data_IF_945798283817
#
_entry.id   IF_945798283817
#
_cell.length_a   1.000
_cell.length_b   1.000
_cell.length_c   1.000
_cell.angle_alpha   90.00
_cell.angle_beta   90.00
_cell.angle_gamma   90.00
#
_symmetry.space_group_name_H-M   'P 1'
#
loop_
_entity.id
_entity.type
_entity.pdbx_description
1 polymer ?
#
# COMPACT_ATOMS: atom_id res chain seq x y z
N UNK A 1 -6.01 -2.10 -6.83
CA UNK A 1 -4.91 -0.98 -7.11
C UNK A 1 -3.67 -1.46 -6.49
N UNK A 2 -2.57 -0.09 -6.42
CA UNK A 2 -1.19 -0.15 -6.94
C UNK A 2 -1.05 0.09 -5.26
N UNK A 3 -2.05 1.41 -4.94
CA UNK A 3 -1.61 2.27 -3.66
C UNK A 3 -2.85 2.28 -2.73
N UNK A 4 -2.37 2.56 -1.38
CA UNK A 4 -3.35 2.73 -0.53
C UNK A 4 -3.98 3.53 -0.28
N UNK A 5 -3.98 4.81 -1.08
CA UNK A 5 -4.52 5.94 -1.79
C UNK A 5 -5.34 6.09 -2.86
N UNK A 6 -5.69 5.04 -3.03
CA UNK A 6 -6.71 4.63 -4.15
C UNK A 6 -7.85 5.09 -4.17
N UNK A 7 -8.72 5.40 -4.71
CA UNK A 7 -9.94 5.72 -4.11
C UNK A 7 -11.37 4.38 -4.69
N UNK A 8 -10.79 3.58 -5.25
CA UNK A 8 -10.73 1.59 -5.52
C UNK A 8 -11.31 1.31 -4.89
N UNK A 9 -12.49 0.63 -4.62
CA UNK A 9 -12.80 -0.17 -3.29
C UNK A 9 -14.10 -1.32 -3.51
N UNK A 10 -14.46 -1.86 -2.59
CA UNK A 10 -15.60 -2.76 -2.66
C UNK A 10 -16.70 -1.72 -2.09
N UNK A 11 -17.90 -1.68 -2.94
CA UNK A 11 -19.02 -0.80 -2.79
C UNK A 11 -19.39 -0.70 -2.47
N UNK A 12 -20.19 0.07 -0.97
CA UNK A 12 -20.61 0.15 0.15
C UNK A 12 -22.24 -0.32 -0.29
N UNK A 13 -22.70 -0.55 -1.44
CA UNK A 13 -24.05 -1.40 -1.00
C UNK A 13 -23.69 -3.35 -1.83
N UNK A 14 -22.14 -3.60 -1.73
CA UNK A 14 -22.16 -4.67 -1.41
C UNK A 14 -22.29 -5.46 -0.55
N UNK A 15 -22.76 -6.80 -0.76
CA UNK A 15 -23.50 -7.78 0.54
C UNK A 15 -22.44 -8.33 0.72
N UNK A 16 -21.34 -8.27 1.91
CA UNK A 16 -20.81 -8.91 2.71
C UNK A 16 -21.12 -10.12 3.46
N UNK A 17 -20.62 -10.93 3.37
CA UNK A 17 -20.78 -12.61 4.57
C UNK A 17 -20.59 -12.05 6.24
N UNK A 18 -20.06 -11.30 6.42
CA UNK A 18 -20.20 -9.85 7.61
C UNK A 18 -20.84 -9.38 7.65
N UNK A 19 -21.72 -8.66 7.49
CA UNK A 19 -22.19 -7.52 7.10
C UNK A 19 -23.92 -8.70 6.82
N UNK A 20 -24.18 -9.96 6.51
CA UNK A 20 -25.46 -10.99 6.56
C UNK A 20 -25.48 -11.79 7.85
N UNK A 21 -23.98 -12.12 8.83
CA UNK A 21 -23.98 -12.51 9.95
C UNK A 21 -24.59 -11.38 10.72
N UNK A 22 -23.83 -10.30 10.44
CA UNK A 22 -24.65 -9.34 11.58
C UNK A 22 -25.92 -8.85 11.20
N UNK A 23 -26.39 -8.98 10.22
CA UNK A 23 -28.35 -8.81 9.81
C UNK A 23 -29.17 -9.42 10.27
N UNK A 24 -28.68 -11.36 9.93
CA UNK A 24 -29.56 -12.34 10.11
C UNK A 24 -29.40 -12.90 11.61
N UNK A 25 -27.98 -12.86 12.06
CA UNK A 25 -27.61 -13.43 13.62
C UNK A 25 -27.23 -12.72 14.56
N UNK A 26 -27.39 -11.56 14.58
CA UNK A 26 -27.18 -10.11 15.24
C UNK A 26 -26.13 -10.27 16.53
N UNK A 27 -25.88 -11.13 16.96
CA UNK A 27 -24.82 -11.53 18.33
C UNK A 27 -23.77 -12.10 17.59
N UNK A 28 -23.53 -12.42 16.30
CA UNK A 28 -21.86 -12.49 15.85
C UNK A 28 -20.90 -11.55 16.23
N UNK A 29 -19.68 -11.83 16.63
CA UNK A 29 -18.67 -11.36 16.07
C UNK A 29 -18.00 -11.93 15.11
N UNK A 30 -17.70 -10.37 14.63
CA UNK A 30 -17.31 -10.51 12.85
C UNK A 30 -16.14 -10.07 13.04
N UNK A 31 -14.30 -10.28 12.49
CA UNK A 31 -13.02 -9.99 12.68
C UNK A 31 -12.78 -10.18 11.21
N UNK A 32 -12.02 -9.48 10.48
CA UNK A 32 -10.91 -9.69 10.08
C UNK A 32 -9.77 -9.23 10.02
N UNK A 33 -8.65 -10.65 9.94
CA UNK A 33 -7.21 -10.64 10.27
C UNK A 33 -6.23 -10.71 9.66
N UNK A 34 -5.42 -9.99 9.07
CA UNK A 34 -4.39 -9.95 7.60
C UNK A 34 -4.41 -9.09 6.61
N UNK A 35 -5.09 -9.79 5.50
CA UNK A 35 -5.13 -9.05 3.82
C UNK A 35 -6.50 -8.80 3.65
N UNK A 36 -6.57 -7.50 3.45
CA UNK A 36 -7.96 -6.90 2.52
C UNK A 36 -8.25 -7.01 1.55
N UNK A 37 -7.07 -5.87 0.66
CA UNK A 37 -7.31 -5.77 -0.44
C UNK A 37 -8.53 -4.96 -1.61
N UNK A 38 -9.47 -4.53 -0.76
CA UNK A 38 -10.68 -4.63 -1.44
C UNK A 38 -10.68 -2.90 -1.39
N UNK A 39 -9.78 -2.19 -1.00
CA UNK A 39 -9.64 -0.55 -1.08
C UNK A 39 -9.74 -0.10 0.29
N UNK A 40 -9.96 1.01 0.65
CA UNK A 40 -10.01 1.76 2.01
C UNK A 40 -10.70 2.75 1.87
N UNK A 41 -10.23 4.27 1.31
CA UNK A 41 -10.70 5.25 1.53
C UNK A 41 -11.45 5.50 -0.26
N UNK A 42 -12.52 6.39 0.00
CA UNK A 42 -12.98 6.53 -1.17
C UNK A 42 -12.93 8.18 -2.09
N UNK A 43 -13.10 9.49 -1.44
CA UNK A 43 -13.14 10.89 -1.94
C UNK A 43 -12.32 11.10 -1.10
N UNK A 44 -12.32 11.17 0.29
CA UNK A 44 -10.99 11.81 0.97
C UNK A 44 -10.20 10.77 1.69
N UNK A 45 -9.13 11.37 2.24
CA UNK A 45 -8.53 10.68 3.12
C UNK A 45 -9.01 10.20 4.18
N UNK A 46 -8.68 8.86 4.48
CA UNK A 46 -9.46 8.47 6.15
C UNK A 46 -10.94 8.56 6.32
N UNK A 47 -11.97 8.76 5.08
CA UNK A 47 -13.37 8.40 5.10
C UNK A 47 -13.62 7.24 5.28
N UNK A 48 -13.07 6.41 5.27
CA UNK A 48 -12.80 4.30 5.39
C UNK A 48 -13.64 4.20 4.72
N UNK A 49 -14.55 4.55 4.02
CA UNK A 49 -15.80 3.74 3.18
C UNK A 49 -15.54 2.33 2.88
N UNK A 50 -14.53 1.90 2.01
CA UNK A 50 -13.92 0.45 1.77
C UNK A 50 -13.51 -0.31 2.84
N UNK A 51 -13.56 0.12 4.16
CA UNK A 51 -12.55 0.04 5.18
C UNK A 51 -13.44 -1.55 5.24
N UNK A 52 -12.48 -2.20 6.01
CA UNK A 52 -13.62 -4.24 6.50
C UNK A 52 -14.44 -3.47 8.13
N UNK A 53 -14.01 -2.27 8.57
CA UNK A 53 -15.14 -1.93 9.75
C UNK A 53 -16.36 -1.72 8.66
N UNK A 54 -16.51 -0.84 8.06
CA UNK A 54 -18.01 -0.09 7.20
C UNK A 54 -18.31 -1.70 6.10
N UNK A 55 -17.76 -2.62 5.73
CA UNK A 55 -18.34 -3.72 5.14
C UNK A 55 -18.24 -5.16 6.25
N UNK A 56 -18.84 -4.72 7.71
CA UNK A 56 -19.53 -5.49 8.65
C UNK A 56 -18.74 -6.70 9.75
N UNK A 57 -17.30 -6.26 9.46
CA UNK A 57 -16.34 -6.33 10.56
C UNK A 57 -16.46 -5.59 11.49
N UNK A 58 -16.46 -5.98 12.72
CA UNK A 58 -16.20 -5.67 13.88
C UNK A 58 -15.06 -5.19 14.38
N UNK A 59 -14.26 -6.15 14.08
CA UNK A 59 -12.62 -6.28 14.25
C UNK A 59 -11.69 -6.47 13.07
N UNK A 60 -10.64 -5.41 12.86
CA UNK A 60 -10.02 -5.75 11.75
C UNK A 60 -8.62 -5.11 12.51
N UNK A 61 -7.92 -6.36 12.10
CA UNK A 61 -6.18 -6.47 11.83
C UNK A 61 -5.54 -6.65 11.17
N UNK A 62 -4.41 -5.48 10.20
CA UNK A 62 -3.74 -6.15 8.98
C UNK A 62 -3.66 -4.91 8.23
N UNK A 63 -3.88 -5.16 7.03
CA UNK A 63 -3.36 -4.51 6.06
C UNK A 63 -4.12 -4.03 4.80
N UNK A 64 -4.81 -2.73 4.39
CA UNK A 64 -6.19 -2.11 3.86
C UNK A 64 -5.58 -3.30 2.21
N UNK A 65 -4.54 -3.08 1.87
CA UNK A 65 -3.91 -3.22 0.54
C UNK A 65 -3.30 -4.58 0.44
N UNK A 66 -2.53 -4.90 -0.37
CA UNK A 66 -1.53 -6.59 -0.30
C UNK A 66 -0.02 -6.13 0.07
N UNK A 67 0.28 -6.87 0.37
CA UNK A 67 1.79 -7.79 0.32
C UNK A 67 2.46 -7.27 -1.21
N UNK A 68 3.64 -6.08 -1.03
CA UNK A 68 4.18 -5.82 -2.66
C UNK A 68 5.69 -6.56 -2.44
N UNK A 69 6.17 -6.50 -3.57
CA UNK A 69 7.75 -6.88 -3.27
C UNK A 69 8.93 -5.33 -2.91
N UNK A 70 8.57 -4.54 -2.77
CA UNK A 70 8.92 -2.98 -2.36
C UNK A 70 9.13 -3.18 -0.77
N UNK A 71 7.85 -4.48 -0.11
CA UNK A 71 8.25 -4.21 1.25
C UNK A 71 8.97 -5.27 1.95
N UNK A 72 9.87 -6.03 0.91
CA UNK A 72 11.21 -7.04 1.29
C UNK A 72 12.23 -6.56 1.38
N UNK A 73 13.10 -7.18 2.41
CA UNK A 73 14.15 -6.91 2.61
C UNK A 73 15.50 -7.17 1.38
N UNK A 74 15.37 -7.81 0.14
CA UNK A 74 16.03 -8.38 -0.92
C UNK A 74 15.95 -7.21 -1.93
N UNK A 75 15.62 -5.96 -1.63
CA UNK A 75 15.95 -4.84 -2.54
C UNK A 75 14.75 -4.85 -3.89
N UNK A 76 13.80 -5.63 -3.81
CA UNK A 76 13.05 -5.72 -5.16
C UNK A 76 12.06 -4.92 -4.91
N UNK A 77 11.40 -4.27 -6.36
CA UNK A 77 10.01 -3.16 -6.19
C UNK A 77 9.61 -4.14 -7.20
N UNK A 78 8.49 -3.64 -7.30
CA UNK A 78 7.52 -4.36 -8.19
C UNK A 78 7.46 -3.24 -9.89
N UNK A 79 8.06 -1.99 -9.49
CA UNK A 79 8.32 -1.19 -10.67
C UNK A 79 9.46 -1.58 -11.22
N UNK A 80 10.23 -2.12 -10.77
CA UNK A 80 11.99 -2.03 -11.18
C UNK A 80 11.79 -3.65 -11.58
N UNK A 81 10.92 -4.15 -11.26
CA UNK A 81 10.31 -5.97 -11.88
C UNK A 81 9.79 -5.37 -13.43
N UNK A 82 8.90 -4.55 -13.31
CA UNK A 82 8.44 -4.13 -14.78
C UNK A 82 9.73 -3.55 -15.45
N UNK A 83 10.01 -2.62 -14.66
CA UNK A 83 10.94 -1.84 -15.52
C UNK A 83 12.28 -1.73 -14.91
N UNK A 84 13.08 -2.99 -15.23
CA UNK A 84 14.47 -2.80 -14.98
C UNK A 84 15.22 -1.72 -15.27
N UNK A 85 15.39 -1.27 -16.23
CA UNK A 85 16.03 -0.35 -16.82
C UNK A 85 15.60 1.00 -16.48
N UNK A 86 14.59 1.22 -15.43
CA UNK A 86 14.03 2.65 -14.97
C UNK A 86 15.46 3.69 -14.87
N UNK A 87 16.02 3.66 -13.82
CA UNK A 87 17.01 4.56 -13.06
C UNK A 87 18.05 4.74 -14.66
N UNK A 88 18.36 4.47 -15.57
CA UNK A 88 19.31 4.36 -16.75
C UNK A 88 18.29 5.33 -17.53
N UNK A 89 17.06 4.73 -18.05
CA UNK A 89 16.54 5.69 -18.33
C UNK A 89 16.16 6.84 -18.24
N UNK A 90 16.03 7.03 -16.85
CA UNK A 90 15.89 8.51 -16.18
C UNK A 90 16.93 9.32 -16.30
N UNK A 91 18.28 8.43 -15.52
CA UNK A 91 19.27 9.12 -15.92
C UNK A 91 19.44 9.81 -17.41
N UNK A 92 19.33 8.78 -18.52
CA UNK A 92 19.43 9.17 -19.80
C UNK A 92 18.76 10.48 -20.53
N UNK A 93 17.19 10.64 -19.68
CA UNK A 93 16.42 11.25 -20.18
C UNK A 93 17.26 12.83 -19.25
N UNK A 94 17.46 13.01 -18.41
CA UNK A 94 17.94 13.78 -17.77
C UNK A 94 19.60 14.26 -18.29
N UNK A 95 20.29 13.34 -19.01
CA UNK A 95 21.52 14.07 -19.69
C UNK A 95 21.24 14.75 -20.62
N UNK A 96 19.99 13.59 -22.29
CA UNK A 96 20.18 14.51 -22.98
C UNK A 96 19.28 15.79 -22.51
N UNK A 97 18.00 15.87 -21.94
CA UNK A 97 17.70 17.52 -21.78
C UNK A 97 18.85 18.61 -20.99
N UNK A 98 19.51 17.98 -20.59
CA UNK A 98 20.98 18.85 -20.27
C UNK A 98 21.52 19.12 -21.70
N UNK A 99 21.86 18.45 -21.84
CA UNK A 99 22.51 18.63 -23.20
C UNK A 99 22.22 19.26 -24.59
N UNK A 100 20.66 18.69 -24.96
CA UNK A 100 20.12 19.78 -25.36
C UNK A 100 19.73 21.43 -25.11
N UNK A 101 19.13 21.63 -23.83
CA UNK A 101 19.70 22.82 -23.47
C UNK A 101 20.81 23.24 -23.06
N UNK A 102 21.87 23.08 -23.13
CA UNK A 102 23.35 23.49 -23.08
C UNK A 102 23.35 23.97 -24.48
N UNK A 103 23.12 23.19 -25.59
CA UNK A 103 23.87 23.43 -27.05
C UNK A 103 22.25 25.08 -27.66
N UNK A 104 21.04 25.05 -26.62
CA UNK A 104 20.55 26.10 -27.45
C UNK A 104 21.23 27.16 -26.71
N UNK A 105 21.68 27.34 -25.56
CA UNK A 105 21.78 28.13 -25.07
C UNK A 105 23.29 28.87 -25.52
N UNK A 106 24.06 27.98 -26.30
CA UNK A 106 25.47 27.98 -26.59
C UNK A 106 25.28 28.92 -28.11
N UNK A 107 23.80 28.35 -29.02
CA UNK A 107 23.94 28.61 -30.27
C UNK A 107 22.88 29.03 -30.54
N UNK A 108 21.74 29.93 -29.83
CA UNK A 108 21.22 30.75 -30.32
C UNK A 108 20.99 31.86 -29.56
N UNK A 109 20.29 32.91 -29.77
CA UNK A 109 20.67 34.34 -29.13
C UNK A 109 19.44 34.19 -27.88
N UNK A 110 19.42 35.43 -27.23
CA UNK A 110 18.76 35.91 -25.87
C UNK A 110 17.40 35.46 -25.61
N UNK A 111 16.90 35.29 -26.65
CA UNK A 111 15.18 34.95 -26.68
C UNK A 111 15.21 33.67 -26.54
N UNK A 112 16.04 32.86 -26.40
CA UNK A 112 15.68 31.17 -26.20
C UNK A 112 16.29 30.98 -25.22
N UNK A 113 17.18 31.49 -24.65
CA UNK A 113 17.69 31.27 -23.12
C UNK A 113 16.63 30.56 -21.84
N UNK A 114 15.92 31.37 -21.75
CA UNK A 114 14.84 31.02 -21.07
C UNK A 114 13.82 29.56 -21.40
N UNK A 115 13.38 29.30 -22.75
CA UNK A 115 13.49 28.15 -23.02
C UNK A 115 14.07 26.84 -22.40
N UNK A 116 15.55 26.94 -22.80
CA UNK A 116 16.56 25.95 -22.61
C UNK A 116 16.64 25.90 -21.16
N UNK A 117 16.41 27.24 -20.00
CA UNK A 117 16.31 27.08 -18.72
C UNK A 117 15.12 25.92 -18.39
N UNK A 118 13.85 25.92 -19.15
CA UNK A 118 13.11 25.35 -18.63
C UNK A 118 13.16 23.71 -18.82
N UNK A 119 13.30 23.23 -20.24
CA UNK A 119 13.99 22.50 -20.71
C UNK A 119 14.90 21.82 -19.81
N UNK A 120 16.21 22.27 -19.23
CA UNK A 120 17.24 21.65 -18.40
C UNK A 120 16.31 21.50 -16.74
N UNK A 121 15.49 22.48 -16.61
CA UNK A 121 14.69 22.26 -15.00
C UNK A 121 14.01 20.99 -15.27
N UNK A 122 13.43 21.04 -16.33
CA UNK A 122 12.21 19.62 -16.38
C UNK A 122 12.78 18.54 -16.84
N UNK A 123 14.02 18.62 -17.58
CA UNK A 123 14.83 16.96 -17.49
C UNK A 123 15.57 16.89 -16.14
N UNK A 124 15.66 17.38 -15.85
CA UNK A 124 16.08 17.10 -14.09
C UNK A 124 15.18 16.57 -12.98
N UNK A 125 14.13 18.20 -13.29
CA UNK A 125 12.87 17.69 -11.89
C UNK A 125 12.28 16.66 -12.40
N UNK A 126 11.64 15.96 -13.57
CA UNK A 126 10.42 15.08 -13.69
C UNK A 126 11.47 13.75 -13.20
N UNK A 127 12.93 13.70 -13.59
CA UNK A 127 13.16 12.45 -13.53
C UNK A 127 13.68 12.30 -11.97
N UNK A 128 13.71 12.88 -11.24
CA UNK A 128 14.25 12.92 -9.46
C UNK A 128 13.03 12.63 -9.24
N UNK A 129 11.85 13.48 -9.23
CA UNK A 129 10.45 13.33 -8.87
C UNK A 129 10.17 11.72 -8.67
N UNK A 130 10.42 11.07 -10.28
CA UNK A 130 9.71 9.74 -10.53
C UNK A 130 10.54 8.80 -9.28
N UNK A 131 12.04 9.05 -9.52
CA UNK A 131 12.57 8.08 -8.36
C UNK A 131 12.87 8.72 -7.06
N UNK A 132 12.40 9.39 -6.59
CA UNK A 132 11.90 10.04 -5.34
C UNK A 132 10.74 9.01 -4.94
N UNK A 133 9.37 9.20 -6.08
CA UNK A 133 8.39 8.59 -5.83
C UNK A 133 8.88 6.60 -5.44
N UNK A 134 9.12 6.42 -6.39
CA UNK A 134 9.53 5.19 -6.54
C UNK A 134 10.18 4.73 -5.30
N UNK A 135 11.35 5.28 -4.81
CA UNK A 135 12.10 4.85 -3.93
C UNK A 135 11.23 5.17 -2.50
N UNK A 136 9.92 5.91 -2.37
CA UNK A 136 9.52 5.97 -1.14
C UNK A 136 8.04 5.08 -1.17
N UNK A 137 7.93 4.29 -2.27
CA UNK A 137 7.02 3.14 -2.04
C UNK A 137 6.25 2.23 -1.13
N UNK A 138 7.06 1.89 -0.59
CA UNK A 138 7.46 1.03 1.03
C UNK A 138 6.88 2.13 1.62
N UNK A 139 7.33 3.10 2.17
CA UNK A 139 6.74 3.88 3.08
C UNK A 139 5.32 4.48 2.81
N UNK A 140 4.76 4.93 1.66
CA UNK A 140 3.63 5.05 1.08
C UNK A 140 2.90 3.87 0.85
N UNK A 141 2.74 2.71 0.78
CA UNK A 141 2.36 1.57 1.12
C UNK A 141 1.99 0.32 2.24
N UNK A 142 3.19 0.61 3.30
CA UNK A 142 3.62 -0.41 3.73
C UNK A 142 2.74 0.28 4.98
N UNK A 143 1.81 -0.25 5.33
CA UNK A 143 1.03 0.06 6.46
C UNK A 143 0.33 -0.70 7.33
N UNK A 144 0.11 -1.00 8.58
CA UNK A 144 -0.57 -2.23 9.44
C UNK A 144 -1.79 -0.72 10.01
N UNK A 145 -2.97 -1.67 10.12
CA UNK A 145 -4.37 -0.89 10.90
C UNK A 145 -4.80 -2.00 11.65
N UNK A 146 -5.21 -1.11 12.93
CA UNK A 146 -5.76 -1.62 14.26
C UNK A 146 -7.24 -0.52 13.99
N UNK A 147 -8.58 -1.32 13.12
CA UNK A 147 -9.41 -0.99 12.89
C UNK A 147 -8.98 0.23 11.99
N UNK A 148 -9.82 1.36 11.90
CA UNK A 148 -9.62 2.62 11.76
C UNK A 148 -7.61 3.23 11.81
N UNK A 149 -7.43 2.67 12.87
CA UNK A 149 -6.00 3.33 13.84
C UNK A 149 -4.42 2.70 12.66
N UNK A 150 -3.85 3.69 12.65
CA UNK A 150 -2.56 3.29 12.04
C UNK A 150 -1.78 3.24 13.29
N UNK A 151 -1.30 1.68 13.55
CA UNK A 151 -0.44 1.23 14.16
C UNK A 151 1.01 1.03 13.83
N UNK A 152 1.63 0.90 12.41
CA UNK A 152 2.95 0.69 11.76
C UNK A 152 3.53 1.20 10.65
N UNK A 153 4.08 1.97 10.24
CA UNK A 153 4.63 2.45 9.01
C UNK A 153 5.68 2.62 8.81
N UNK A 154 6.31 2.07 8.34
CA UNK A 154 6.40 0.57 7.70
C UNK A 154 5.93 -0.51 8.03
N UNK A 155 5.66 -1.22 8.06
CA UNK A 155 5.01 -2.52 8.81
C UNK A 155 6.34 -3.70 8.60
N UNK A 156 6.46 -4.39 9.79
CA UNK A 156 7.67 -5.33 9.97
C UNK A 156 6.88 -6.85 9.45
N UNK A 157 7.17 -7.49 8.81
CA UNK A 157 7.00 -8.22 8.06
C UNK A 157 7.29 -9.77 9.18
N UNK A 158 9.15 -9.44 9.55
CA UNK A 158 9.34 -10.27 10.53
C UNK A 158 8.05 -10.11 11.89
N UNK A 159 8.06 -12.38 11.97
CA UNK A 159 6.89 -12.23 12.55
C UNK A 159 5.37 -11.90 12.59
N UNK A 160 5.39 -11.00 11.36
CA UNK A 160 3.70 -11.04 11.18
C UNK A 160 2.55 -11.77 11.35
N UNK A 161 2.97 -13.35 10.65
CA UNK A 161 2.18 -14.65 11.14
C UNK A 161 2.13 -15.27 12.37
N UNK A 162 2.67 -14.42 12.94
CA UNK A 162 2.68 -14.88 14.64
C UNK A 162 1.40 -14.28 15.16
N UNK A 163 2.03 -12.65 14.71
CA UNK A 163 1.19 -11.50 15.46
C UNK A 163 -0.49 -11.70 14.47
N UNK A 164 -0.38 -12.20 13.37
CA UNK A 164 -2.02 -12.57 13.40
C UNK A 164 -2.63 -13.05 14.07
N UNK A 165 -1.94 -14.68 13.87
CA UNK A 165 -2.16 -15.87 14.76
C UNK A 165 -2.91 -15.27 16.31
N UNK A 166 -1.62 -14.55 17.02
CA UNK A 166 -2.31 -13.87 18.53
C UNK A 166 -3.09 -13.25 18.53
N UNK A 167 -3.63 -12.06 17.31
CA UNK A 167 -4.76 -11.11 17.39
C UNK A 167 -6.06 -12.20 17.40
N UNK A 168 -5.99 -12.92 16.50
CA UNK A 168 -6.92 -14.18 15.96
C UNK A 168 -7.03 -14.70 17.29
N UNK A 169 -6.45 -15.51 18.21
CA UNK A 169 -6.45 -16.57 19.38
C UNK A 169 -7.40 -15.47 20.29
N UNK A 170 -6.51 -13.92 20.36
CA UNK A 170 -7.15 -13.08 21.17
C UNK A 170 -8.91 -13.31 20.87
N UNK A 171 -9.09 -12.77 19.62
CA UNK A 171 -10.71 -11.91 19.28
C UNK A 171 -11.36 -13.47 19.12
N UNK A 172 -11.14 -14.61 19.29
CA UNK A 172 -11.77 -15.88 19.84
C UNK A 172 -11.91 -15.81 20.87
N UNK A 173 -10.67 -16.13 22.08
CA UNK A 173 -11.02 -15.98 23.89
C UNK A 173 -12.20 -15.37 23.88
N UNK A 174 -12.27 -13.74 24.00
CA UNK A 174 -12.76 -12.67 23.92
C UNK A 174 -13.95 -13.27 23.60
N UNK A 175 -14.60 -13.15 22.40
CA UNK A 175 -15.91 -13.74 21.66
C UNK A 175 -16.37 -15.07 22.77
N UNK A 176 -15.87 -15.84 23.36
CA UNK A 176 -15.90 -16.93 23.95
C UNK A 176 -16.42 -16.91 25.31
N UNK A 177 -15.20 -15.91 26.08
CA UNK A 177 -15.78 -15.12 27.50
C UNK A 177 -17.28 -14.42 27.25
N UNK A 178 -17.61 -14.09 26.04
CA UNK A 178 -18.93 -13.46 26.07
C UNK A 178 -20.04 -13.84 25.67
N UNK A 179 -19.98 -15.74 25.79
CA UNK A 179 -20.46 -16.34 25.19
C UNK A 179 -21.62 -15.75 24.09
N UNK A 180 -20.50 -15.07 23.17
CA UNK A 180 -21.43 -14.61 22.00
C UNK A 180 -20.33 -15.55 20.49
N UNK A 181 -20.67 -15.82 19.62
CA UNK A 181 -20.84 -16.58 18.65
C UNK A 181 -19.64 -16.00 17.50
N UNK A 182 -18.96 -16.82 16.68
CA UNK A 182 -17.97 -16.03 16.31
C UNK A 182 -17.63 -16.61 14.91
N UNK A 183 -17.18 -15.30 13.93
CA UNK A 183 -16.91 -15.38 12.88
C UNK A 183 -15.29 -14.49 12.49
N UNK A 184 -14.50 -15.75 12.05
CA UNK A 184 -13.21 -14.89 12.02
C UNK A 184 -12.51 -15.47 10.62
N UNK A 185 -12.19 -14.18 10.07
CA UNK A 185 -11.38 -14.47 8.25
C UNK A 185 -9.70 -13.86 8.47
N UNK A 186 -9.01 -14.96 8.52
CA UNK A 186 -7.78 -14.83 9.02
C UNK A 186 -6.44 -15.33 7.53
N UNK A 187 -6.54 -14.03 6.76
CA UNK A 187 -6.05 -13.96 5.48
C UNK A 187 -4.57 -14.07 5.66
N UNK A 188 -3.84 -14.85 5.88
CA UNK A 188 -2.86 -14.35 5.83
C UNK A 188 -1.76 -13.69 4.64
N UNK A 189 -0.60 -12.87 5.10
CA UNK A 189 0.23 -11.87 4.17
C UNK A 189 1.05 -12.83 3.11
N UNK A 190 1.52 -13.90 3.82
CA UNK A 190 2.08 -15.04 3.34
C UNK A 190 1.72 -15.52 2.70
N UNK A 191 2.08 -16.20 1.62
CA UNK A 191 3.27 -16.19 0.89
C UNK A 191 3.31 -15.20 -0.11
N UNK A 192 2.59 -14.34 -0.76
CA UNK A 192 2.97 -13.45 -1.42
C UNK A 192 4.04 -13.04 -1.80
N UNK A 193 4.54 -11.84 -2.38
CA UNK A 193 5.22 -11.41 -3.29
C UNK A 193 7.19 -10.72 -2.22
N UNK A 194 6.77 -10.83 -1.49
CA UNK A 194 7.78 -10.08 -0.11
C UNK A 194 7.56 -11.69 0.37
N UNK A 195 8.98 -12.23 0.11
CA UNK A 195 9.56 -13.19 1.30
C UNK A 195 10.27 -12.62 2.66
N UNK A 196 9.49 -13.30 3.14
CA UNK A 196 10.59 -13.40 4.65
C UNK A 196 9.92 -14.25 5.47
N UNK A 197 11.32 -14.50 5.63
CA UNK A 197 11.32 -16.08 6.85
C UNK A 197 11.40 -15.24 8.39
N UNK A 198 10.70 -16.43 9.26
CA UNK A 198 11.41 -16.15 10.32
C UNK A 198 12.26 -17.05 10.30
N UNK A 199 13.32 -16.34 11.32
CA UNK A 199 15.20 -17.02 11.40
C UNK A 199 14.95 -18.17 12.65
N UNK A 200 14.22 -19.60 12.43
CA UNK A 200 14.40 -20.22 13.56
C UNK A 200 15.31 -20.24 14.34
N UNK A 201 15.36 -19.38 15.16
CA UNK A 201 16.49 -19.68 16.60
C UNK A 201 15.83 -21.03 17.17
#
# INVERSE_FOLDING_TARGET
FLFVASSGGLPDNELTIAKLLKQQASDYRTALIGKWHLGKDCSRLGDDCHHPNNHGFDHFYGIPLTDLKDFGDDGQSVVLSYFPSLYLLMTSIALLGITIGCMIIIRFKREWSTLSICIILISIIIPALVVIFQKNITLLNSVLYRNGELIEQPIRLKGITRRLTDEASVFIRDAHKENRPFFVILNFIKVHTGKFGEDSK
#
